data_IF_545149759985
#
_entry.id   IF_545149759985
#
_cell.length_a   1.000
_cell.length_b   1.000
_cell.length_c   1.000
_cell.angle_alpha   90.00
_cell.angle_beta   90.00
_cell.angle_gamma   90.00
#
_symmetry.space_group_name_H-M   'P 1'
#
loop_
_entity.id
_entity.type
_entity.pdbx_description
1 polymer ?
#
# COMPACT_ATOMS: atom_id res chain seq x y z
N UNK A 1 1.62 -21.26 -5.78
CA UNK A 1 2.62 -21.54 -4.90
C UNK A 1 3.43 -20.46 -5.55
N UNK A 2 3.76 -19.43 -5.05
CA UNK A 2 4.89 -18.73 -5.81
C UNK A 2 6.19 -18.62 -5.74
N UNK A 3 6.94 -18.33 -6.44
CA UNK A 3 8.74 -18.47 -6.37
C UNK A 3 9.29 -17.07 -5.52
N UNK A 4 10.16 -17.01 -4.88
CA UNK A 4 10.42 -15.82 -4.79
C UNK A 4 10.72 -14.33 -5.57
N UNK A 5 11.06 -14.81 -6.78
CA UNK A 5 11.35 -13.80 -7.90
C UNK A 5 9.69 -13.21 -7.73
N UNK A 6 8.77 -14.05 -7.99
CA UNK A 6 7.15 -13.03 -8.24
C UNK A 6 6.81 -12.33 -7.03
N UNK A 7 7.54 -12.53 -5.64
CA UNK A 7 6.98 -12.13 -4.63
C UNK A 7 6.56 -10.31 -4.48
N UNK A 8 5.66 -9.59 -4.47
CA UNK A 8 5.59 -8.58 -4.44
C UNK A 8 5.03 -7.59 -2.98
N UNK A 9 5.33 -6.69 -2.68
CA UNK A 9 4.37 -6.15 -1.75
C UNK A 9 3.03 -6.15 -1.59
N UNK A 10 2.53 -6.66 -0.61
CA UNK A 10 0.84 -6.59 -0.36
C UNK A 10 0.68 -8.00 -0.84
N UNK A 11 1.33 -9.22 -0.94
CA UNK A 11 1.07 -10.99 -1.24
C UNK A 11 0.70 -11.06 0.10
N UNK A 12 0.06 -12.34 -0.04
CA UNK A 12 0.03 -12.86 1.13
C UNK A 12 0.31 -14.63 1.03
N UNK A 13 1.61 -14.96 2.03
CA UNK A 13 1.93 -16.28 1.90
C UNK A 13 2.10 -17.13 3.01
N UNK A 14 1.99 -18.06 3.30
CA UNK A 14 1.89 -19.03 4.21
C UNK A 14 3.22 -19.46 4.60
N UNK A 15 3.51 -19.09 6.28
CA UNK A 15 4.81 -19.40 6.50
C UNK A 15 4.77 -19.90 7.89
N UNK A 16 5.12 -21.69 8.18
CA UNK A 16 4.58 -22.38 9.24
C UNK A 16 2.82 -22.03 9.49
N UNK A 17 2.55 -22.43 8.49
CA UNK A 17 0.84 -22.71 8.70
C UNK A 17 0.48 -21.17 9.07
N UNK A 18 1.16 -19.89 9.35
CA UNK A 18 0.72 -18.65 9.68
C UNK A 18 0.82 -17.59 8.14
N UNK A 19 -0.25 -17.01 7.99
CA UNK A 19 -0.22 -16.03 6.96
C UNK A 19 0.71 -14.74 7.16
N UNK A 20 1.49 -14.63 6.57
CA UNK A 20 2.28 -13.65 6.27
C UNK A 20 2.31 -12.79 4.92
N UNK A 21 1.82 -11.39 5.28
CA UNK A 21 2.07 -10.08 3.97
C UNK A 21 3.34 -9.64 3.80
N UNK A 22 3.57 -9.58 2.68
CA UNK A 22 4.77 -8.99 2.19
C UNK A 22 4.59 -7.95 2.14
N UNK A 23 6.00 -7.12 2.98
CA UNK A 23 6.25 -5.81 3.22
C UNK A 23 7.45 -4.90 2.15
N UNK A 24 8.26 -6.00 1.81
CA UNK A 24 9.33 -5.09 1.04
C UNK A 24 10.05 -6.32 0.35
N UNK A 25 10.60 -6.57 -0.53
CA UNK A 25 11.84 -7.12 -1.41
C UNK A 25 12.31 -6.95 -1.56
N UNK A 26 13.94 -7.02 -1.91
CA UNK A 26 15.47 -6.66 -1.81
C UNK A 26 15.80 -7.62 -2.76
N UNK A 27 16.08 -7.67 -4.16
CA UNK A 27 17.50 -8.39 -4.76
C UNK A 27 18.25 -8.07 -4.77
N UNK A 28 19.37 -9.13 -4.49
CA UNK A 28 20.56 -8.66 -3.75
C UNK A 28 21.59 -9.32 -4.86
N UNK A 29 22.36 -8.91 -5.46
CA UNK A 29 23.31 -9.66 -6.66
C UNK A 29 24.25 -10.05 -6.08
N UNK A 30 25.05 -11.35 -6.71
CA UNK A 30 25.86 -11.71 -5.86
C UNK A 30 27.34 -11.49 -6.33
N UNK A 31 28.05 -11.35 -5.40
CA UNK A 31 29.17 -10.16 -4.82
C UNK A 31 30.13 -11.38 -5.95
N UNK A 32 30.23 -12.95 -6.32
CA UNK A 32 31.00 -13.69 -6.98
C UNK A 32 30.30 -14.32 -8.10
N UNK A 33 31.27 -14.88 -9.49
CA UNK A 33 30.67 -15.59 -10.52
C UNK A 33 30.49 -16.95 -10.34
N UNK A 34 29.00 -17.05 -10.47
CA UNK A 34 28.01 -18.36 -10.36
C UNK A 34 27.07 -18.45 -9.32
N UNK A 35 27.07 -17.81 -7.73
CA UNK A 35 26.14 -17.21 -6.87
C UNK A 35 25.22 -17.08 -7.52
N UNK A 36 24.00 -17.61 -6.54
CA UNK A 36 22.43 -17.34 -7.19
C UNK A 36 22.07 -15.95 -6.46
N UNK A 37 21.31 -15.24 -7.40
CA UNK A 37 20.53 -13.75 -6.76
C UNK A 37 19.84 -14.42 -5.87
N UNK A 38 20.08 -13.57 -4.15
CA UNK A 38 18.98 -13.99 -3.17
C UNK A 38 17.96 -12.60 -3.02
N UNK A 39 16.68 -13.15 -2.67
CA UNK A 39 16.00 -12.42 -2.29
C UNK A 39 15.79 -12.20 -0.45
N UNK A 40 16.29 -11.11 -0.73
CA UNK A 40 15.17 -10.62 0.90
C UNK A 40 14.02 -9.87 1.18
N UNK A 41 13.77 -10.58 2.07
CA UNK A 41 11.83 -10.39 2.05
C UNK A 41 11.67 -10.54 3.51
N UNK A 42 10.93 -8.91 3.60
CA UNK A 42 10.29 -8.56 5.21
C UNK A 42 8.71 -8.82 4.51
N UNK A 43 8.53 -9.59 6.06
CA UNK A 43 7.19 -10.15 6.42
C UNK A 43 6.49 -9.70 7.50
N UNK A 44 5.28 -9.42 7.41
CA UNK A 44 4.93 -9.10 8.58
C UNK A 44 4.06 -10.23 8.58
N UNK A 45 3.68 -10.73 10.08
CA UNK A 45 2.66 -12.09 10.51
C UNK A 45 1.31 -11.08 10.97
N UNK A 46 0.13 -11.32 9.62
CA UNK A 46 -1.11 -11.03 10.34
C UNK A 46 -1.94 -11.47 11.10
N UNK A 47 -1.43 -12.55 12.11
CA UNK A 47 -2.23 -12.92 13.64
C UNK A 47 -1.36 -12.03 14.70
N UNK A 48 -0.19 -11.88 14.86
CA UNK A 48 0.62 -11.50 15.67
C UNK A 48 1.33 -9.91 15.23
N UNK A 49 1.40 -9.75 14.45
CA UNK A 49 2.11 -8.42 13.93
C UNK A 49 3.68 -8.08 13.74
N UNK A 50 3.89 -9.47 14.36
CA UNK A 50 5.64 -9.45 14.17
C UNK A 50 6.22 -9.48 12.71
N UNK A 51 7.19 -8.68 12.70
CA UNK A 51 8.19 -8.93 11.77
C UNK A 51 9.05 -9.73 11.41
N UNK A 52 9.27 -10.67 10.39
CA UNK A 52 9.83 -11.62 10.03
C UNK A 52 10.59 -11.58 8.74
N UNK A 53 12.26 -11.02 8.57
CA UNK A 53 13.05 -11.55 7.70
C UNK A 53 13.78 -12.50 7.06
N UNK A 54 13.31 -12.90 6.00
CA UNK A 54 13.87 -13.97 5.29
C UNK A 54 14.60 -13.89 4.17
N UNK A 55 15.67 -14.71 3.35
CA UNK A 55 15.97 -14.72 2.58
C UNK A 55 15.90 -15.80 1.58
N UNK A 56 15.28 -15.75 0.32
CA UNK A 56 15.55 -16.70 -0.59
C UNK A 56 16.25 -16.43 -1.94
N UNK A 57 16.63 -18.25 -2.27
CA UNK A 57 16.94 -18.08 -3.95
C UNK A 57 15.93 -17.51 -4.66
N UNK A 58 16.01 -17.57 -5.92
CA UNK A 58 14.80 -17.31 -6.74
C UNK A 58 13.95 -18.21 -7.04
N UNK A 59 14.69 -19.66 -7.45
CA UNK A 59 13.40 -20.33 -7.71
C UNK A 59 12.49 -21.43 -6.07
N UNK A 60 12.90 -20.53 -5.05
CA UNK A 60 12.23 -21.22 -3.63
C UNK A 60 10.78 -20.92 -3.41
N UNK A 61 10.26 -21.70 -3.65
CA UNK A 61 8.46 -21.51 -3.85
C UNK A 61 8.04 -21.60 -2.07
N UNK A 62 7.08 -20.57 -1.97
CA UNK A 62 6.40 -20.28 -1.01
C UNK A 62 4.85 -21.04 -1.28
N UNK A 63 4.15 -21.26 -0.32
CA UNK A 63 3.08 -21.81 -0.36
C UNK A 63 2.11 -20.50 0.19
N UNK A 64 1.06 -20.61 -0.83
CA UNK A 64 0.05 -19.41 -0.79
C UNK A 64 -1.04 -19.60 0.58
N UNK A 65 -0.94 -18.13 1.10
CA UNK A 65 -1.91 -18.21 1.87
C UNK A 65 -3.58 -18.75 1.47
N UNK A 66 -4.20 -19.31 2.19
CA UNK A 66 -5.54 -19.36 1.83
C UNK A 66 -6.81 -18.15 2.56
N UNK A 67 -6.50 -17.28 1.63
CA UNK A 67 -7.22 -16.25 1.66
C UNK A 67 -8.02 -15.75 0.87
N UNK A 68 -9.27 -15.23 1.33
CA UNK A 68 -10.51 -14.39 0.39
C UNK A 68 -9.90 -13.42 -0.29
N UNK A 69 -10.21 -13.00 -0.95
CA UNK A 69 -10.07 -11.18 -1.50
C UNK A 69 -11.40 -10.85 -2.15
N UNK A 70 -11.95 -9.92 -1.28
CA UNK A 70 -13.26 -9.02 -1.46
C UNK A 70 -13.15 -7.49 -1.74
N UNK A 71 -13.75 -7.47 -2.82
CA UNK A 71 -13.72 -5.75 -3.30
C UNK A 71 -14.32 -4.85 -2.11
N UNK A 72 -14.19 -3.66 -1.68
CA UNK A 72 -14.52 -3.00 -0.34
C UNK A 72 -14.56 -1.78 -0.72
N UNK A 73 -15.40 -1.02 0.11
CA UNK A 73 -15.29 0.79 -0.07
C UNK A 73 -15.29 1.20 1.05
N UNK A 74 -14.00 2.11 1.61
CA UNK A 74 -14.23 2.77 3.21
C UNK A 74 -15.46 3.34 3.06
N UNK A 75 -16.24 3.36 4.21
CA UNK A 75 -17.76 4.07 4.86
C UNK A 75 -16.95 4.54 6.01
N UNK A 76 -16.56 4.76 6.78
CA UNK A 76 -16.53 5.87 7.86
C UNK A 76 -14.95 5.03 9.09
N UNK A 77 -15.18 6.30 10.05
CA UNK A 77 -13.78 5.91 11.19
C UNK A 77 -15.04 5.77 12.42
N UNK A 78 -14.53 5.07 13.14
CA UNK A 78 -15.53 4.33 13.98
C UNK A 78 -14.31 4.75 15.17
N UNK A 79 -14.03 6.15 15.79
CA UNK A 79 -12.56 5.39 17.02
C UNK A 79 -11.44 5.99 16.27
N UNK A 80 -10.95 4.88 16.57
CA UNK A 80 -9.69 4.52 16.14
C UNK A 80 -10.02 3.25 14.73
N UNK A 81 -10.86 2.82 14.44
CA UNK A 81 -11.21 2.00 13.25
C UNK A 81 -11.66 2.20 12.51
N UNK A 82 -11.01 1.96 10.93
CA UNK A 82 -11.73 2.03 9.84
C UNK A 82 -12.43 1.18 9.52
N UNK A 83 -13.91 1.46 9.43
CA UNK A 83 -14.78 0.45 8.53
C UNK A 83 -14.80 0.68 6.90
N UNK A 84 -14.52 -0.78 6.74
CA UNK A 84 -15.14 -1.22 4.58
C UNK A 84 -16.44 -1.66 5.06
N UNK A 85 -17.08 -1.52 4.37
CA UNK A 85 -18.04 -2.56 3.08
C UNK A 85 -17.98 -3.02 2.09
N UNK A 86 -18.26 -4.64 2.66
CA UNK A 86 -18.25 -5.70 1.16
C UNK A 86 -19.45 -4.92 0.16
N UNK A 87 -18.98 -5.02 -1.27
CA UNK A 87 -19.43 -4.58 -2.20
C UNK A 87 -20.62 -5.25 -2.80
N UNK A 88 -20.65 -6.10 -2.38
CA UNK A 88 -21.21 -7.02 -2.76
C UNK A 88 -22.46 -8.10 -1.93
N UNK A 89 -22.33 -8.39 -0.28
CA UNK A 89 -22.82 -8.69 0.36
C UNK A 89 -23.46 -7.07 1.40
N UNK A 90 -22.78 -6.16 1.42
CA UNK A 90 -22.42 -5.18 2.49
C UNK A 90 -21.59 -5.52 3.70
N UNK A 91 -21.67 -6.12 4.22
CA UNK A 91 -20.84 -7.12 5.18
C UNK A 91 -19.84 -5.68 5.97
N UNK A 92 -19.81 -5.89 6.78
CA UNK A 92 -18.61 -4.15 7.59
C UNK A 92 -17.52 -5.02 7.89
N UNK A 93 -16.24 -4.42 7.70
CA UNK A 93 -15.10 -4.76 8.69
C UNK A 93 -14.71 -3.76 9.27
N UNK A 94 -14.11 -3.92 10.30
CA UNK A 94 -13.23 -3.02 11.45
C UNK A 94 -11.54 -3.50 10.92
N UNK A 95 -10.85 -2.38 11.05
CA UNK A 95 -9.41 -2.46 10.95
C UNK A 95 -8.98 -1.49 11.94
N UNK A 96 -7.78 -1.89 12.79
CA UNK A 96 -7.94 -0.53 13.43
C UNK A 96 -6.44 -0.17 12.94
N UNK A 97 -6.86 1.46 13.28
CA UNK A 97 -5.52 2.59 12.36
C UNK A 97 -4.38 1.94 12.72
N UNK A 98 -3.64 1.49 13.98
CA UNK A 98 -2.41 0.59 14.26
C UNK A 98 -2.06 -0.21 12.93
N UNK A 99 -3.38 -1.28 12.85
CA UNK A 99 -2.48 -2.46 11.37
C UNK A 99 -3.13 -2.01 10.01
N UNK A 100 -3.08 -0.93 9.88
CA UNK A 100 -3.31 0.55 8.82
C UNK A 100 -1.61 0.77 8.47
N UNK A 101 -1.07 0.45 9.27
CA UNK A 101 -0.11 1.76 9.42
C UNK A 101 0.88 2.43 7.51
N UNK A 102 1.32 3.80 7.52
CA UNK A 102 1.23 3.74 6.18
C UNK A 102 0.14 3.77 5.06
N UNK A 103 -0.99 3.41 5.09
CA UNK A 103 -1.85 3.25 4.09
C UNK A 103 -2.93 4.29 4.68
N UNK A 104 -3.28 4.84 6.17
CA UNK A 104 -4.30 5.68 6.29
C UNK A 104 -4.40 6.78 5.69
N UNK A 105 -3.12 7.35 5.23
CA UNK A 105 -2.84 8.87 4.24
C UNK A 105 -3.77 8.79 3.11
N UNK A 106 -3.94 7.41 2.61
CA UNK A 106 -4.12 6.94 0.90
C UNK A 106 -5.62 7.13 1.38
N UNK A 107 -6.47 6.65 2.17
CA UNK A 107 -8.05 6.51 2.61
C UNK A 107 -8.31 7.90 2.81
N UNK A 108 -9.27 8.21 1.44
CA UNK A 108 -10.52 9.68 1.84
C UNK A 108 -11.89 8.41 1.56
N UNK A 109 -12.59 9.46 2.34
CA UNK A 109 -14.04 9.05 2.35
C UNK A 109 -14.44 8.68 0.96
N UNK A 110 -15.22 7.51 0.81
CA UNK A 110 -15.92 6.84 -0.61
C UNK A 110 -14.89 6.60 -1.11
N UNK A 111 -13.70 5.92 -1.00
CA UNK A 111 -12.39 5.47 -1.76
C UNK A 111 -12.76 4.00 -2.12
N UNK A 112 -12.70 4.10 -3.58
CA UNK A 112 -13.48 2.64 -4.15
C UNK A 112 -12.14 2.24 -4.46
N UNK A 113 -12.06 0.88 -4.76
CA UNK A 113 -10.70 0.15 -5.17
C UNK A 113 -9.96 -0.75 -4.57
N UNK A 114 -10.41 -0.69 -3.10
CA UNK A 114 -9.57 -1.50 -2.10
C UNK A 114 -10.56 -2.59 -1.76
N UNK A 115 -9.20 -4.00 -1.88
CA UNK A 115 -8.98 -4.87 -1.80
C UNK A 115 -9.08 -5.44 -0.14
N UNK A 116 -10.23 -6.16 0.40
CA UNK A 116 -9.94 -6.72 1.38
C UNK A 116 -9.55 -8.06 1.26
N UNK A 117 -8.59 -8.46 2.81
CA UNK A 117 -8.06 -9.74 2.72
C UNK A 117 -8.44 -10.28 3.73
N UNK A 118 -9.10 -11.92 3.51
CA UNK A 118 -10.23 -12.21 4.46
C UNK A 118 -9.30 -13.68 5.09
N UNK A 119 -9.32 -13.93 5.78
CA UNK A 119 -9.14 -15.57 6.49
C UNK A 119 -9.84 -15.70 7.21
N UNK A 120 -10.74 -17.06 7.37
CA UNK A 120 -11.75 -17.45 7.91
C UNK A 120 -12.72 -16.36 8.64
N UNK A 121 -13.43 -16.09 8.08
CA UNK A 121 -13.97 -14.82 8.47
C UNK A 121 -13.62 -13.40 8.33
N UNK A 122 -12.69 -13.70 9.14
CA UNK A 122 -12.10 -11.93 9.63
C UNK A 122 -11.03 -11.57 8.36
N UNK A 123 -10.98 -9.97 8.46
CA UNK A 123 -10.37 -9.36 7.95
C UNK A 123 -8.43 -9.10 8.49
N UNK A 124 -7.69 -9.12 7.66
CA UNK A 124 -6.24 -9.53 7.59
C UNK A 124 -5.88 -8.06 7.80
N UNK A 125 -5.88 -7.75 6.53
CA UNK A 125 -5.47 -6.49 6.16
C UNK A 125 -6.47 -5.94 4.63
N UNK A 126 -5.72 -4.99 4.10
CA UNK A 126 -6.40 -4.50 3.14
C UNK A 126 -4.92 -4.40 2.05
N UNK A 127 -5.33 -4.44 0.52
CA UNK A 127 -5.09 -3.44 -0.30
C UNK A 127 -5.00 -2.46 -0.74
N UNK A 128 -4.61 -1.00 -1.33
CA UNK A 128 -5.08 -0.14 -1.84
C UNK A 128 -4.79 -0.19 -3.47
N UNK A 129 -5.85 0.62 -4.19
CA UNK A 129 -5.43 0.38 -6.01
C UNK A 129 -4.15 1.36 -5.88
N UNK A 130 -4.09 0.94 -6.90
CA UNK A 130 -2.19 1.75 -7.32
C UNK A 130 -2.32 3.36 -7.10
N UNK A 131 -3.18 3.78 -7.59
CA UNK A 131 -3.11 5.23 -7.49
C UNK A 131 -4.31 5.63 -7.05
N UNK A 132 -4.57 6.74 -6.21
CA UNK A 132 -6.38 7.27 -5.51
C UNK A 132 -5.93 9.10 -5.79
N UNK A 133 -6.94 10.00 -6.17
CA UNK A 133 -6.98 11.18 -6.08
C UNK A 133 -7.43 11.59 -4.96
N UNK A 134 -6.64 12.51 -4.73
CA UNK A 134 -6.75 13.45 -3.61
C UNK A 134 -6.60 14.79 -3.73
N UNK A 135 -7.47 15.85 -3.27
CA UNK A 135 -6.83 17.79 -2.87
C UNK A 135 -6.00 17.72 -2.22
N UNK A 136 -5.80 18.97 -2.82
CA UNK A 136 -4.40 19.74 -2.46
C UNK A 136 -5.19 20.97 -1.64
N UNK A 137 -5.23 20.91 0.21
CA UNK A 137 -5.08 21.78 0.79
C UNK A 137 -4.42 22.62 1.26
N UNK A 138 -3.14 22.39 1.40
CA UNK A 138 -2.57 23.35 1.35
C UNK A 138 -1.05 23.12 1.00
N UNK A 139 -0.30 24.33 0.46
CA UNK A 139 0.46 24.52 -0.76
C UNK A 139 1.17 25.89 -0.97
N UNK A 140 2.16 26.22 -1.22
CA UNK A 140 2.78 27.45 -1.65
C UNK A 140 1.97 27.67 -2.52
N UNK A 141 1.40 28.92 -3.15
CA UNK A 141 0.87 29.34 -4.69
C UNK A 141 1.60 28.82 -5.60
N UNK A 142 1.07 29.15 -6.89
CA UNK A 142 1.64 28.27 -8.24
C UNK A 142 2.39 29.38 -8.56
N UNK A 143 3.43 28.98 -9.13
CA UNK A 143 4.58 29.57 -9.84
C UNK A 143 3.89 29.63 -11.52
N UNK A 144 3.90 30.46 -12.33
CA UNK A 144 3.25 30.38 -13.48
C UNK A 144 4.94 30.23 -14.30
N UNK A 145 5.10 29.10 -15.49
CA UNK A 145 6.37 29.03 -15.92
C UNK A 145 7.51 28.30 -15.09
N UNK A 146 7.20 27.94 -14.49
CA UNK A 146 7.93 26.94 -13.73
C UNK A 146 8.01 25.51 -14.37
N UNK A 147 8.06 25.04 -15.42
CA UNK A 147 7.61 23.83 -16.41
C UNK A 147 8.95 23.56 -16.88
N UNK A 148 10.19 23.86 -16.83
CA UNK A 148 10.94 23.43 -17.43
C UNK A 148 12.09 22.70 -16.55
N UNK A 149 12.01 22.71 -15.55
CA UNK A 149 13.25 22.75 -14.62
C UNK A 149 13.00 21.32 -13.38
N UNK A 150 11.54 20.82 -13.20
CA UNK A 150 11.54 19.81 -12.70
C UNK A 150 11.67 20.18 -11.09
N UNK A 151 11.36 21.29 -10.72
CA UNK A 151 11.09 21.52 -9.13
C UNK A 151 10.07 21.30 -9.00
N UNK A 152 10.03 20.44 -7.63
CA UNK A 152 9.21 20.22 -6.58
C UNK A 152 8.38 21.58 -5.40
N UNK A 153 7.39 21.16 -4.77
CA UNK A 153 7.34 21.77 -3.80
C UNK A 153 6.95 20.74 -2.89
N UNK A 154 6.60 21.13 -1.64
CA UNK A 154 5.59 20.25 -0.67
C UNK A 154 4.44 20.80 -0.73
N UNK A 155 3.14 19.71 -0.57
CA UNK A 155 1.54 19.84 -0.53
C UNK A 155 1.32 18.99 0.68
N UNK A 156 0.40 19.47 0.76
CA UNK A 156 -0.61 18.89 2.43
C UNK A 156 -1.88 18.74 1.25
N UNK A 157 -1.94 17.17 1.21
CA UNK A 157 -3.50 16.65 1.17
C UNK A 157 -4.80 16.58 2.07
N UNK A 158 -5.93 16.61 1.87
CA UNK A 158 -7.07 16.53 2.39
C UNK A 158 -6.48 15.72 3.21
N UNK A 159 -5.75 14.30 3.10
CA UNK A 159 -5.81 13.01 4.12
C UNK A 159 -4.56 13.54 5.48
N UNK A 160 -4.62 14.42 5.61
CA UNK A 160 -2.71 15.20 6.12
C UNK A 160 -1.77 14.15 5.10
N UNK A 161 -1.57 13.73 4.12
CA UNK A 161 -0.49 13.49 3.93
C UNK A 161 0.17 14.61 2.87
N UNK A 162 1.82 14.39 3.30
CA UNK A 162 2.39 15.40 2.65
C UNK A 162 3.50 14.09 1.64
N UNK A 163 2.89 15.18 -0.28
CA UNK A 163 3.83 14.91 -1.27
C UNK A 163 4.60 15.93 -1.66
N UNK A 164 5.51 15.74 -2.62
CA UNK A 164 6.36 16.92 -3.53
C UNK A 164 5.36 16.66 -4.79
N UNK A 165 5.32 18.46 -4.80
CA UNK A 165 4.27 18.59 -6.24
C UNK A 165 5.21 19.32 -6.89
N UNK A 166 4.79 19.33 -8.61
CA UNK A 166 5.67 20.87 -9.53
C UNK A 166 4.59 21.67 -9.13
N UNK A 167 5.83 22.84 -9.03
CA UNK A 167 5.59 24.39 -8.01
C UNK A 167 4.57 24.77 -8.73
N UNK A 168 3.72 24.56 -10.29
CA UNK A 168 2.73 25.30 -10.68
C UNK A 168 1.36 24.91 -10.19
N UNK A 169 1.40 24.08 -9.25
CA UNK A 169 -0.14 23.34 -8.54
C UNK A 169 -0.17 24.62 -7.69
N UNK A 170 -1.47 24.63 -7.14
CA UNK A 170 -2.55 25.28 -6.40
C UNK A 170 -3.13 24.59 -5.26
N UNK A 171 -3.45 25.45 -4.05
CA UNK A 171 -4.51 24.66 -3.45
C UNK A 171 -6.04 24.66 -3.85
N UNK A 172 -6.74 22.96 -3.74
CA UNK A 172 -7.64 23.18 -3.98
C UNK A 172 -7.75 22.24 -5.40
N UNK A 173 -6.70 21.86 -5.98
CA UNK A 173 -6.38 21.19 -7.40
C UNK A 173 -6.27 19.31 -7.11
N UNK A 174 -6.83 18.86 -7.62
CA UNK A 174 -6.85 17.45 -7.13
C UNK A 174 -5.72 16.94 -8.15
N UNK A 175 -5.67 15.65 -7.11
CA UNK A 175 -4.29 15.40 -7.97
C UNK A 175 -4.01 13.93 -7.94
N UNK A 176 -3.84 12.84 -8.77
CA UNK A 176 -3.19 11.43 -8.39
C UNK A 176 -1.68 10.77 -7.91
N UNK A 177 -1.85 10.20 -6.69
CA UNK A 177 -0.76 9.56 -5.95
C UNK A 177 -0.56 8.41 -6.36
N UNK A 178 0.81 7.68 -6.18
CA UNK A 178 0.81 6.07 -6.37
C UNK A 178 0.61 6.15 -5.25
N UNK A 179 -0.19 4.87 -4.77
CA UNK A 179 -0.31 4.19 -3.45
C UNK A 179 1.37 3.52 -2.64
N UNK A 180 1.88 3.20 -3.76
CA UNK A 180 3.20 2.59 -3.17
C UNK A 180 4.25 3.16 -2.88
N UNK A 181 4.72 4.16 -3.80
CA UNK A 181 5.48 5.58 -3.85
C UNK A 181 5.00 6.19 -2.83
N UNK A 182 3.66 6.82 -2.90
CA UNK A 182 3.81 8.24 -2.08
C UNK A 182 3.76 9.36 -3.25
N UNK A 183 3.89 9.11 -4.51
CA UNK A 183 4.79 9.78 -5.33
C UNK A 183 3.26 10.67 -6.03
N UNK A 184 3.84 12.01 -6.25
CA UNK A 184 2.88 12.63 -7.34
C UNK A 184 2.75 11.80 -8.79
N UNK A 185 2.09 11.62 -9.76
CA UNK A 185 1.65 11.11 -10.51
C UNK A 185 1.27 11.69 -11.50
N UNK A 186 0.12 12.70 -11.69
CA UNK A 186 -0.53 14.08 -12.50
C UNK A 186 -1.86 14.29 -11.55
N UNK A 187 -2.09 15.90 -12.46
CA UNK A 187 -3.43 16.17 -12.46
C UNK A 187 -4.33 14.78 -12.36
N UNK A 188 -5.21 15.00 -11.84
CA UNK A 188 -6.49 13.85 -11.64
C UNK A 188 -7.16 13.95 -13.17
#
# INVERSE_FOLDING_TARGET
MPKATDLKKGMVVEIDGIPHAVKQVEAKSPSSRGAATLYKVRFNNLKTGQKLDESYKGDDMLKDADCVRRQVQYSDLDGENYVFMDQEDYSQYMINLQDLEGQTEYISEGLQGITAILMDGEILGIELPQSVSLSISETAPGIKGATATGRTKPATLSTGAEVQVPEYLEPGEIIKINTATGKFISRA
#
